data_IF_141966866397
#
_entry.id   IF_141966866397
#
_cell.length_a   1.000
_cell.length_b   1.000
_cell.length_c   1.000
_cell.angle_alpha   90.00
_cell.angle_beta   90.00
_cell.angle_gamma   90.00
#
_symmetry.space_group_name_H-M   'P 1'
#
loop_
_entity.id
_entity.type
_entity.pdbx_description
1 polymer ?
#
# COMPACT_ATOMS: atom_id res chain seq x y z
N UNK A 1 -6.79 1.31 10.96
CA UNK A 1 -5.71 1.53 10.30
C UNK A 1 -5.69 1.51 8.82
N UNK A 2 -4.18 1.97 8.38
CA UNK A 2 -4.18 2.39 6.69
C UNK A 2 -3.68 1.32 5.82
N UNK A 3 -3.88 -0.15 7.08
CA UNK A 3 -3.44 -1.27 5.93
C UNK A 3 -4.59 -1.70 4.82
N UNK A 4 -4.72 -2.33 3.94
CA UNK A 4 -5.51 -3.23 3.13
C UNK A 4 -7.07 -2.98 4.01
N UNK A 5 -7.86 -3.49 3.11
CA UNK A 5 -9.40 -2.45 3.17
C UNK A 5 -10.38 -3.50 2.31
N UNK A 6 -11.23 -4.47 2.61
CA UNK A 6 -12.31 -4.69 2.08
C UNK A 6 -13.76 -3.67 1.74
N UNK A 7 -13.71 -3.53 0.63
CA UNK A 7 -14.48 -2.02 0.01
C UNK A 7 -15.97 -3.13 0.35
N UNK A 8 -16.53 -3.72 0.48
CA UNK A 8 -17.94 -5.00 1.35
C UNK A 8 -17.86 -4.03 2.90
N UNK A 9 -16.71 -3.72 3.24
CA UNK A 9 -17.14 -3.13 4.61
C UNK A 9 -17.62 -1.53 5.08
N UNK A 10 -17.45 -1.22 3.66
CA UNK A 10 -17.92 0.11 3.43
C UNK A 10 -19.01 0.47 2.05
N UNK A 11 -19.63 -0.60 2.14
CA UNK A 11 -20.54 -0.10 0.80
C UNK A 11 -20.32 -0.58 -0.38
N UNK A 12 -19.35 -1.08 -0.83
CA UNK A 12 -18.65 -1.82 -2.02
C UNK A 12 -17.78 -1.13 -2.43
N UNK A 13 -17.40 -1.91 -3.72
CA UNK A 13 -16.37 -1.63 -4.52
C UNK A 13 -17.16 -0.95 -5.73
N UNK A 14 -15.90 0.54 -6.08
CA UNK A 14 -16.63 1.33 -6.68
C UNK A 14 -16.01 1.22 -8.71
N UNK A 15 -15.21 0.71 -8.81
CA UNK A 15 -14.35 0.29 -10.08
C UNK A 15 -14.25 -1.44 -10.55
N UNK A 16 -15.01 -2.15 -9.62
CA UNK A 16 -14.81 -3.95 -9.33
C UNK A 16 -13.45 -4.37 -9.04
N UNK A 17 -13.29 -3.11 -7.53
CA UNK A 17 -11.66 -3.73 -6.90
C UNK A 17 -12.45 -4.74 -5.89
N UNK A 18 -11.24 -5.21 -5.50
CA UNK A 18 -11.23 -6.29 -4.46
C UNK A 18 -11.20 -5.55 -3.04
N UNK A 19 -10.13 -5.63 -3.20
CA UNK A 19 -9.41 -4.15 -1.97
C UNK A 19 -8.97 -2.67 -1.98
N UNK A 20 -8.83 -2.18 -1.01
CA UNK A 20 -8.39 -0.80 -1.27
C UNK A 20 -6.93 -0.93 -0.65
N UNK A 21 -5.94 0.13 -1.16
CA UNK A 21 -4.93 0.29 -0.29
C UNK A 21 -4.07 1.23 -0.16
N UNK A 22 -3.37 1.87 0.27
CA UNK A 22 -2.61 2.74 0.14
C UNK A 22 -1.04 2.76 0.36
N UNK A 23 -0.41 3.74 -0.42
CA UNK A 23 0.87 3.49 -0.12
C UNK A 23 1.77 4.64 -1.17
N UNK A 24 3.16 4.74 -1.61
CA UNK A 24 3.86 5.33 -1.80
C UNK A 24 4.17 5.41 -3.53
N UNK A 25 4.44 6.17 -4.17
CA UNK A 25 4.09 6.89 -6.00
C UNK A 25 5.54 7.29 -5.93
N UNK A 26 6.00 6.93 -7.04
CA UNK A 26 7.24 7.55 -7.66
C UNK A 26 6.55 8.46 -8.22
N UNK A 27 7.67 9.71 -8.44
CA UNK A 27 7.70 11.06 -9.24
C UNK A 27 6.92 10.65 -10.59
N UNK A 28 7.25 9.89 -11.40
CA UNK A 28 6.86 9.61 -12.86
C UNK A 28 5.21 9.02 -12.58
N UNK A 29 4.93 8.52 -11.73
CA UNK A 29 3.72 7.74 -11.64
C UNK A 29 2.87 8.50 -10.59
N UNK A 30 3.10 9.81 -10.02
CA UNK A 30 2.29 11.23 -9.84
C UNK A 30 2.13 11.95 -10.52
N UNK A 31 2.55 12.10 -11.69
CA UNK A 31 2.86 13.07 -12.96
C UNK A 31 1.79 12.35 -13.51
N UNK A 32 1.27 10.72 -14.00
CA UNK A 32 0.42 10.72 -14.39
C UNK A 32 -0.99 10.90 -13.72
N UNK A 33 -0.84 10.52 -12.60
CA UNK A 33 -2.01 10.78 -11.29
C UNK A 33 -2.52 11.94 -11.01
N UNK A 34 -1.95 13.21 -11.47
CA UNK A 34 -2.32 14.57 -11.33
C UNK A 34 -2.15 15.08 -9.62
N UNK A 35 -2.50 16.49 -9.49
CA UNK A 35 -2.14 17.06 -8.15
C UNK A 35 -2.80 16.88 -7.39
N UNK A 36 -2.46 17.19 -6.03
CA UNK A 36 -3.12 16.66 -4.54
C UNK A 36 -4.27 16.65 -4.57
N UNK A 37 -5.48 15.38 -4.26
CA UNK A 37 -6.40 16.24 -3.39
C UNK A 37 -6.27 16.54 -2.16
N UNK A 38 -6.93 17.33 -2.22
CA UNK A 38 -6.23 18.61 -0.65
C UNK A 38 -6.94 18.04 0.51
N UNK A 39 -8.02 16.94 0.58
CA UNK A 39 -8.91 16.23 1.64
C UNK A 39 -7.93 15.16 2.29
N UNK A 40 -6.67 14.47 2.15
CA UNK A 40 -5.95 14.12 2.23
C UNK A 40 -4.69 14.13 3.22
N UNK A 41 -4.30 15.54 3.38
CA UNK A 41 -3.35 16.36 3.49
C UNK A 41 -2.36 16.73 2.90
N UNK A 42 -1.54 17.45 2.42
CA UNK A 42 -0.38 17.53 1.62
C UNK A 42 0.91 16.92 2.19
N UNK A 43 1.50 16.81 1.35
CA UNK A 43 3.27 16.04 1.44
C UNK A 43 4.27 17.49 1.21
N UNK A 44 4.64 18.10 2.56
CA UNK A 44 5.39 18.90 2.14
C UNK A 44 6.83 18.70 1.20
N UNK A 45 7.33 17.32 1.23
CA UNK A 45 8.62 16.42 0.45
C UNK A 45 8.67 16.78 -0.96
N UNK A 46 7.77 17.38 -1.57
CA UNK A 46 7.54 17.32 -3.16
C UNK A 46 7.05 18.99 -3.87
N UNK A 47 7.30 19.89 -2.58
CA UNK A 47 6.64 21.20 -3.45
C UNK A 47 5.55 21.13 -4.25
N UNK A 48 4.59 20.63 -3.70
CA UNK A 48 3.01 20.88 -4.19
C UNK A 48 2.74 19.55 -5.35
N UNK A 49 3.51 18.43 -5.35
CA UNK A 49 3.97 17.60 -6.40
C UNK A 49 2.77 16.36 -6.41
N UNK A 50 3.13 15.77 -4.90
CA UNK A 50 2.65 14.46 -4.65
C UNK A 50 1.35 14.12 -4.36
N UNK A 51 0.14 14.15 -5.51
CA UNK A 51 -1.10 13.58 -5.46
C UNK A 51 -1.90 13.11 -4.73
N UNK A 52 -1.65 13.44 -3.31
CA UNK A 52 -2.21 13.05 -2.07
C UNK A 52 -3.14 12.37 -2.35
N UNK A 53 -4.35 11.12 -1.81
CA UNK A 53 -5.63 11.35 -2.13
C UNK A 53 -5.63 11.15 -3.65
N UNK A 54 -5.12 11.08 -4.85
CA UNK A 54 -5.01 10.23 -6.04
C UNK A 54 -5.02 8.80 -6.13
N UNK A 55 -5.87 8.33 -6.60
CA UNK A 55 -6.06 6.76 -6.75
C UNK A 55 -5.89 5.95 -8.09
N UNK A 56 -5.32 4.83 -8.07
CA UNK A 56 -4.90 4.58 -9.22
C UNK A 56 -5.32 2.81 -9.19
N UNK A 57 -6.57 2.14 -10.40
CA UNK A 57 -6.67 0.97 -10.30
C UNK A 57 -5.74 -0.05 -10.99
N UNK A 58 -5.17 -0.76 -9.99
CA UNK A 58 -4.09 -1.67 -10.13
C UNK A 58 -4.35 -2.80 -10.47
N UNK A 59 -3.82 -4.07 -11.48
CA UNK A 59 -3.97 -5.38 -11.79
C UNK A 59 -2.83 -6.16 -11.64
N UNK A 60 -2.19 -6.88 -10.85
CA UNK A 60 -1.29 -7.91 -11.03
C UNK A 60 -1.59 -9.31 -11.65
N UNK A 61 -1.35 -9.28 -13.26
CA UNK A 61 -2.33 -10.09 -13.95
C UNK A 61 -0.78 -11.50 -14.02
N UNK A 62 0.44 -11.60 -13.07
CA UNK A 62 0.91 -12.39 -12.68
C UNK A 62 0.78 -13.25 -11.34
N UNK A 63 -0.19 -12.45 -10.63
CA UNK A 63 -1.06 -13.52 -9.41
C UNK A 63 -1.49 -14.53 -9.25
N UNK A 64 -2.14 -15.10 -8.54
CA UNK A 64 -3.20 -16.55 -8.76
C UNK A 64 -4.26 -15.99 -8.68
N UNK A 65 -5.05 -14.28 -8.88
CA UNK A 65 -6.14 -14.00 -8.90
C UNK A 65 -5.78 -12.55 -10.18
N UNK A 66 -5.41 -13.05 -11.30
CA UNK A 66 -5.09 -12.52 -12.46
C UNK A 66 -6.06 -11.20 -12.63
N UNK A 67 -7.45 -11.35 -12.78
CA UNK A 67 -9.08 -10.67 -12.51
C UNK A 67 -9.20 -9.78 -11.16
N UNK A 68 -8.24 -9.80 -10.16
CA UNK A 68 -8.24 -9.48 -9.38
C UNK A 68 -7.84 -7.61 -9.54
N UNK A 69 -9.07 -6.34 -9.22
CA UNK A 69 -8.06 -5.19 -8.92
C UNK A 69 -7.76 -4.82 -7.45
N UNK A 70 -7.05 -3.46 -7.21
CA UNK A 70 -6.97 -2.76 -6.26
C UNK A 70 -7.01 -1.55 -6.54
N UNK A 71 -7.83 -0.51 -5.74
CA UNK A 71 -8.01 0.63 -5.82
C UNK A 71 -6.52 1.28 -4.94
N UNK A 72 -5.58 1.72 -5.40
CA UNK A 72 -4.45 2.34 -4.35
C UNK A 72 -3.93 3.64 -4.44
N UNK A 73 -4.41 4.34 -3.29
CA UNK A 73 -4.62 5.68 -2.52
C UNK A 73 -3.27 6.23 -2.59
N UNK A 74 -2.63 7.23 -3.15
CA UNK A 74 -1.19 7.87 -2.72
C UNK A 74 -1.40 8.76 -1.20
N UNK A 75 -0.53 8.06 -0.89
CA UNK A 75 -0.13 8.76 0.79
C UNK A 75 1.09 9.35 1.12
N UNK A 76 2.12 9.11 0.52
CA UNK A 76 3.38 9.33 0.55
C UNK A 76 4.27 9.66 -1.10
N UNK A 77 5.21 10.19 -0.93
CA UNK A 77 6.52 10.13 -2.39
C UNK A 77 6.96 8.84 -1.90
N UNK A 78 7.34 8.44 -3.42
CA UNK A 78 8.80 7.12 -3.31
C UNK A 78 9.95 8.15 -4.09
N UNK A 79 10.56 8.53 -2.70
CA UNK A 79 12.00 9.10 -3.83
C UNK A 79 12.68 8.16 -4.74
N UNK A 80 13.46 9.08 -6.07
CA UNK A 80 13.99 8.50 -7.09
C UNK A 80 15.46 8.22 -6.87
N UNK A 81 15.88 8.42 -5.49
CA UNK A 81 16.96 7.34 -4.98
C UNK A 81 16.62 6.28 -4.01
N UNK A 82 15.84 5.84 -4.06
CA UNK A 82 14.85 4.50 -3.25
C UNK A 82 14.78 3.58 -4.32
N UNK A 83 14.98 2.05 -4.06
CA UNK A 83 14.60 1.05 -4.75
C UNK A 83 13.18 1.24 -5.46
N UNK A 84 13.26 0.75 -7.16
CA UNK A 84 11.97 0.85 -7.77
C UNK A 84 11.80 2.06 -7.84
N UNK A 85 12.14 3.04 -7.36
CA UNK A 85 11.77 4.39 -7.83
C UNK A 85 11.74 5.17 -8.54
N UNK A 86 12.73 5.31 -8.86
CA UNK A 86 14.40 5.91 -10.11
C UNK A 86 13.16 6.83 -10.80
N UNK A 87 13.41 7.87 -10.94
CA UNK A 87 12.87 9.24 -11.90
C UNK A 87 12.44 8.72 -13.21
N UNK A 88 12.25 7.82 -14.27
CA UNK A 88 11.70 7.95 -15.40
C UNK A 88 10.35 6.52 -15.55
N UNK A 89 10.18 5.89 -14.13
CA UNK A 89 9.30 4.40 -14.05
C UNK A 89 8.15 4.64 -13.33
N UNK A 90 7.40 4.73 -13.88
CA UNK A 90 5.53 4.27 -13.01
C UNK A 90 6.19 3.47 -11.95
N UNK A 91 6.29 3.62 -10.66
CA UNK A 91 6.05 2.56 -9.95
C UNK A 91 5.43 2.89 -8.49
N UNK A 92 4.84 2.02 -7.75
CA UNK A 92 4.01 2.33 -6.36
C UNK A 92 4.47 1.47 -5.98
N UNK A 93 5.15 1.56 -4.68
CA UNK A 93 5.01 0.56 -3.33
C UNK A 93 4.20 0.56 -2.28
N UNK A 94 3.22 -0.14 -2.40
CA UNK A 94 1.87 -0.65 -1.49
C UNK A 94 2.26 -1.16 0.07
N UNK A 95 1.34 -0.29 0.95
CA UNK A 95 1.47 -0.52 2.42
C UNK A 95 0.99 -1.74 2.59
N UNK A 96 1.26 -2.89 2.74
CA UNK A 96 0.96 -3.93 2.84
C UNK A 96 1.55 -4.29 4.52
N UNK A 97 1.09 -4.98 5.04
CA UNK A 97 1.70 -4.94 6.99
C UNK A 97 2.13 -6.46 7.27
N UNK A 98 3.20 -6.70 7.64
CA UNK A 98 4.00 -7.95 7.62
C UNK A 98 5.17 -7.53 6.35
N UNK A 99 4.84 -7.34 5.32
CA UNK A 99 5.54 -7.31 4.03
C UNK A 99 6.91 -6.89 3.32
N UNK A 100 7.53 -5.85 5.13
CA UNK A 100 8.66 -4.81 4.80
C UNK A 100 9.55 -5.60 4.71
N UNK A 101 10.19 -5.19 3.90
CA UNK A 101 11.76 -5.93 3.52
C UNK A 101 13.12 -5.60 4.16
N UNK A 102 13.14 -5.56 5.36
CA UNK A 102 14.24 -5.07 5.91
C UNK A 102 15.50 -4.61 5.25
N UNK A 103 16.04 -5.55 4.28
CA UNK A 103 17.18 -5.18 3.65
C UNK A 103 16.97 -4.11 2.50
N UNK A 104 15.50 -3.93 2.09
CA UNK A 104 15.31 -2.54 0.91
C UNK A 104 14.98 -1.79 1.89
N UNK A 105 14.47 -1.79 3.33
CA UNK A 105 13.40 -1.03 3.78
C UNK A 105 14.38 0.61 4.28
N UNK A 106 14.49 1.68 3.97
CA UNK A 106 15.32 2.85 4.39
C UNK A 106 14.44 3.69 5.18
N UNK A 107 13.51 3.49 5.61
CA UNK A 107 12.64 4.31 6.51
C UNK A 107 11.46 3.49 7.46
N UNK A 108 11.94 2.13 7.46
CA UNK A 108 10.96 1.85 8.88
C UNK A 108 11.02 1.61 10.19
N UNK A 109 10.07 2.82 10.48
CA UNK A 109 9.73 2.74 11.75
C UNK A 109 8.89 1.85 12.86
N UNK A 110 8.28 0.95 12.44
CA UNK A 110 7.92 -0.15 13.30
C UNK A 110 8.30 -0.76 14.39
N UNK A 111 7.74 -0.79 15.51
CA UNK A 111 8.52 -0.89 16.88
C UNK A 111 9.43 -0.07 17.68
N UNK A 112 10.39 0.83 16.63
CA UNK A 112 11.09 2.29 16.96
C UNK A 112 9.91 3.27 17.71
N UNK A 113 9.07 3.87 16.53
CA UNK A 113 8.39 4.82 17.07
C UNK A 113 7.27 4.36 17.91
N UNK A 114 6.47 5.05 19.19
CA UNK A 114 5.09 4.76 19.86
C UNK A 114 3.84 4.65 19.17
N UNK A 115 3.20 4.08 19.46
CA UNK A 115 1.98 3.53 18.41
C UNK A 115 2.04 3.39 17.34
N UNK A 116 2.96 2.77 17.10
CA UNK A 116 3.51 1.82 15.60
C UNK A 116 2.43 0.51 15.37
N UNK A 117 1.80 0.03 17.13
CA UNK A 117 1.54 -1.14 17.16
C UNK A 117 2.39 -2.47 16.84
N UNK A 118 3.68 -2.66 16.78
CA UNK A 118 4.48 -3.31 16.38
C UNK A 118 5.46 -3.29 17.53
N UNK A 119 6.21 -4.70 18.40
CA UNK A 119 7.30 -4.88 19.04
C UNK A 119 8.61 -4.48 18.40
N UNK A 120 8.87 -4.76 17.50
CA UNK A 120 10.14 -4.28 16.66
C UNK A 120 9.85 -4.34 15.03
N UNK A 121 10.98 -3.91 14.12
CA UNK A 121 10.99 -3.54 13.23
C UNK A 121 11.10 -5.17 12.44
N UNK A 122 11.49 -6.47 12.90
CA UNK A 122 11.08 -7.67 12.81
C UNK A 122 10.03 -8.67 12.84
N UNK A 123 9.24 -8.17 13.35
CA UNK A 123 7.68 -8.30 13.39
C UNK A 123 6.95 -7.73 12.44
N UNK A 124 7.29 -6.67 12.12
CA UNK A 124 6.74 -5.86 11.25
C UNK A 124 7.15 -6.57 9.11
N UNK A 125 7.93 -7.10 9.49
CA UNK A 125 8.78 -8.13 8.31
C UNK A 125 8.45 -9.48 8.41
N UNK A 126 7.58 -9.99 8.78
CA UNK A 126 7.47 -11.65 9.10
C UNK A 126 7.55 -11.93 7.63
N UNK A 127 5.92 -11.33 6.74
CA UNK A 127 6.45 -11.71 5.46
C UNK A 127 7.28 -11.13 4.57
N UNK A 128 8.43 -10.23 4.88
CA UNK A 128 9.09 -9.56 3.99
C UNK A 128 10.34 -10.35 3.19
N UNK A 129 10.01 -11.46 3.25
CA UNK A 129 10.92 -12.93 2.82
C UNK A 129 10.09 -13.57 2.22
N UNK A 130 8.73 -13.74 2.10
CA UNK A 130 7.98 -14.50 1.98
C UNK A 130 8.15 -15.46 0.98
N UNK A 131 9.26 -15.07 -0.24
CA UNK A 131 9.38 -15.94 -1.33
C UNK A 131 10.59 -16.74 -1.53
N UNK A 132 11.41 -17.11 0.28
CA UNK A 132 11.93 -18.07 0.84
C UNK A 132 11.52 -19.44 0.92
N UNK A 133 9.90 -19.77 1.00
CA UNK A 133 9.56 -20.84 2.08
C UNK A 133 7.75 -20.79 1.33
N UNK A 134 7.24 -20.03 0.82
CA UNK A 134 6.01 -19.90 -0.01
C UNK A 134 6.41 -19.57 -1.64
N UNK A 135 5.59 -19.94 -2.52
CA UNK A 135 5.36 -20.05 -3.81
C UNK A 135 4.63 -18.83 -4.13
N UNK A 136 3.57 -18.00 -3.68
CA UNK A 136 2.69 -16.85 -3.77
C UNK A 136 2.79 -16.37 -1.61
N UNK A 137 2.12 -14.71 -2.11
CA UNK A 137 1.52 -14.42 -0.99
C UNK A 137 0.86 -15.28 -0.15
N UNK A 138 -0.16 -15.71 -0.85
CA UNK A 138 -1.33 -16.20 0.42
C UNK A 138 -1.04 -17.98 0.81
N UNK A 139 -0.07 -18.81 0.50
CA UNK A 139 0.45 -19.87 0.91
C UNK A 139 1.13 -19.32 2.06
N UNK A 140 1.28 -18.12 2.26
CA UNK A 140 2.37 -17.92 3.71
C UNK A 140 1.24 -16.80 4.69
N UNK A 141 -0.32 -16.25 4.14
CA UNK A 141 -0.78 -15.89 4.75
C UNK A 141 -0.98 -16.12 6.03
N UNK A 142 -1.04 -17.53 6.68
CA UNK A 142 -0.89 -18.05 8.06
C UNK A 142 -0.01 -17.38 8.99
N UNK A 143 1.60 -16.40 8.18
CA UNK A 143 2.08 -16.24 8.76
C UNK A 143 1.66 -14.45 9.54
N UNK A 144 0.31 -14.13 8.89
CA UNK A 144 -0.31 -13.20 9.14
C UNK A 144 -0.60 -12.85 11.16
N UNK A 145 -0.94 -14.16 11.55
CA UNK A 145 -1.51 -14.46 12.65
C UNK A 145 -0.37 -14.03 13.21
N UNK A 146 0.98 -14.27 13.52
CA UNK A 146 2.15 -13.26 13.70
C UNK A 146 2.09 -12.05 14.41
N UNK A 147 1.41 -11.03 13.25
CA UNK A 147 1.60 -9.58 13.47
C UNK A 147 0.31 -9.31 14.78
N UNK A 148 0.57 -8.24 15.31
CA UNK A 148 -0.73 -7.52 15.77
C UNK A 148 -1.99 -7.83 15.24
N UNK A 149 -2.52 -7.52 16.21
CA UNK A 149 -4.08 -7.87 15.82
C UNK A 149 -5.10 -7.54 14.78
N UNK A 150 -4.61 -5.76 15.22
CA UNK A 150 -5.01 -4.53 14.00
C UNK A 150 -4.78 -4.96 12.93
N UNK A 151 -3.87 -5.42 12.26
CA UNK A 151 -3.07 -5.91 11.22
C UNK A 151 -3.40 -6.70 10.07
N UNK A 152 -3.35 -7.74 11.37
CA UNK A 152 -3.46 -9.20 11.01
C UNK A 152 -5.08 -9.41 9.44
N UNK A 153 -6.32 -8.23 9.87
CA UNK A 153 -7.00 -8.46 8.67
C UNK A 153 -6.30 -7.69 7.66
N UNK A 154 -5.60 -6.95 7.31
CA UNK A 154 -5.24 -6.21 5.84
C UNK A 154 -3.69 -7.19 5.85
N UNK A 155 -3.19 -7.21 6.44
CA UNK A 155 -2.12 -8.23 5.97
C UNK A 155 -2.74 -9.53 5.21
N UNK A 156 -3.76 -10.31 5.79
CA UNK A 156 -4.51 -11.33 5.18
C UNK A 156 -5.17 -11.51 3.39
N UNK A 157 -5.92 -9.89 4.19
CA UNK A 157 -6.28 -9.69 2.34
C UNK A 157 -5.08 -9.23 1.70
N UNK A 158 -4.22 -8.76 1.57
CA UNK A 158 -3.08 -8.32 0.41
C UNK A 158 -2.50 -9.80 0.48
N UNK A 159 -2.48 -10.70 1.43
CA UNK A 159 -1.37 -12.09 1.48
C UNK A 159 -2.50 -13.04 0.11
N UNK A 160 -3.86 -12.64 0.19
CA UNK A 160 -5.20 -13.37 -0.56
C UNK A 160 -4.97 -12.86 -2.59
N UNK A 161 -4.27 -11.84 -2.49
CA UNK A 161 -3.89 -11.35 -4.09
C UNK A 161 -3.26 -12.68 -4.76
N UNK A 162 -2.41 -13.03 -3.68
CA UNK A 162 -1.45 -14.47 -4.16
C UNK A 162 -0.15 -13.47 -5.17
N UNK A 163 0.61 -12.94 -5.05
CA UNK A 163 1.56 -12.06 -5.64
C UNK A 163 2.79 -13.25 -5.84
N UNK A 164 3.19 -13.65 -6.69
CA UNK A 164 4.59 -14.36 -7.18
C UNK A 164 5.55 -14.21 -7.18
N UNK A 165 5.69 -12.28 -7.11
CA UNK A 165 7.25 -12.00 -6.87
C UNK A 165 6.87 -10.80 -5.93
N UNK A 166 7.87 -10.47 -5.21
CA UNK A 166 7.81 -8.81 -4.93
C UNK A 166 7.45 -7.52 -5.79
N UNK A 167 7.97 -8.03 -6.88
CA UNK A 167 8.45 -6.81 -7.49
C UNK A 167 7.57 -7.19 -9.29
N UNK A 168 6.47 -7.13 -9.44
CA UNK A 168 5.90 -7.78 -10.58
C UNK A 168 5.94 -6.47 -11.44
N UNK A 169 6.95 -6.47 -12.76
CA UNK A 169 6.99 -5.55 -14.29
C UNK A 169 5.57 -5.92 -14.88
N UNK A 170 4.65 -6.70 -14.89
CA UNK A 170 3.78 -6.63 -15.68
C UNK A 170 2.15 -6.19 -14.94
N UNK A 171 2.60 -5.27 -13.86
CA UNK A 171 1.05 -4.41 -13.15
C UNK A 171 0.91 -3.74 -14.33
N UNK A 172 -0.58 -3.89 -14.72
CA UNK A 172 -1.12 -2.56 -15.34
C UNK A 172 -1.73 -1.67 -14.34
N UNK A 173 -2.23 -0.40 -14.38
CA UNK A 173 -2.51 0.65 -13.54
C UNK A 173 -3.31 2.02 -14.75
N UNK A 174 -3.89 2.46 -14.14
CA UNK A 174 -4.91 3.10 -14.34
C UNK A 174 -5.52 4.43 -13.24
N UNK A 175 -5.41 5.37 -13.53
CA UNK A 175 -5.82 6.90 -12.90
C UNK A 175 -7.14 6.60 -12.53
N UNK A 176 -7.90 6.49 -11.60
CA UNK A 176 -9.41 6.43 -11.10
C UNK A 176 -9.62 7.91 -9.97
N UNK A 177 -11.08 8.13 -9.91
CA UNK A 177 -11.56 8.77 -8.72
C UNK A 177 -11.20 7.82 -7.33
N UNK A 178 -10.74 8.19 -6.73
CA UNK A 178 -10.85 7.59 -5.40
C UNK A 178 -11.89 7.25 -4.95
N UNK A 179 -12.46 5.98 -4.25
CA UNK A 179 -14.29 5.78 -3.80
C UNK A 179 -14.40 6.59 -2.95
N UNK A 180 -15.19 7.49 -2.34
CA UNK A 180 -15.87 8.25 -1.64
C UNK A 180 -15.43 7.97 -0.09
N UNK A 181 -15.83 6.56 0.40
CA UNK A 181 -15.71 5.87 1.51
C UNK A 181 -14.41 5.60 1.46
N UNK A 182 -13.45 5.54 0.81
CA UNK A 182 -12.20 4.95 0.88
C UNK A 182 -11.37 6.42 1.48
N UNK A 183 -11.41 7.48 0.53
CA UNK A 183 -10.95 9.09 1.39
C UNK A 183 -11.82 9.24 2.30
N UNK A 184 -13.07 9.46 2.65
CA UNK A 184 -13.35 9.27 4.17
C UNK A 184 -12.63 8.22 5.26
N UNK A 185 -12.48 6.93 5.07
CA UNK A 185 -11.74 6.29 6.06
C UNK A 185 -10.40 6.38 5.97
N UNK A 186 -9.48 6.68 5.25
CA UNK A 186 -8.28 7.48 5.25
C UNK A 186 -8.57 8.61 6.18
N UNK A 187 -8.87 9.35 5.59
CA UNK A 187 -9.15 10.99 6.03
C UNK A 187 -9.48 11.10 7.89
N UNK A 188 -10.79 9.61 8.15
CA UNK A 188 -10.70 9.56 9.66
C UNK A 188 -9.03 9.58 10.22
N UNK A 189 -8.63 8.60 9.70
CA UNK A 189 -6.61 8.29 10.45
C UNK A 189 -6.15 9.13 10.68
N UNK A 190 -6.14 10.40 10.14
CA UNK A 190 -5.58 11.79 9.94
C UNK A 190 -6.23 12.73 10.83
N UNK A 191 -5.19 13.58 11.69
CA UNK A 191 -5.46 14.86 12.18
C UNK A 191 -4.85 15.63 11.92
N UNK A 192 -4.71 17.00 12.36
CA UNK A 192 -3.40 18.21 11.83
C UNK A 192 -1.90 17.89 12.26
N UNK A 193 -2.01 16.69 13.34
CA UNK A 193 -0.80 16.77 13.74
C UNK A 193 0.00 15.20 13.11
N UNK A 194 -0.95 14.88 12.29
CA UNK A 194 -0.47 13.08 11.54
C UNK A 194 -1.47 12.01 11.53
N UNK A 195 -1.30 10.98 11.86
CA UNK A 195 -1.85 9.74 12.50
C UNK A 195 -2.79 10.05 13.84
N UNK A 196 -3.77 9.36 14.02
CA UNK A 196 -4.32 9.67 14.77
C UNK A 196 -4.25 8.33 15.97
#
# INVERSE_FOLDING_TARGET
GYGPQAPANFGGPVHGEVMWLTGAASDALSALMGEDDGCCGGDPNDGGVGGCGKCALVQNPDSIHPEWTAVVMKKNRCPPWTNGCGASEPHFDVAAPGFDNLQWSTANVCGVRKGTGFQSQEQSATLGSWYSQCVNTADCAHLCDQLPAQYQRGCKLFASWGWKKGDPSRVSFKAVECPKRFVQHVGSLFGARGPK
#
